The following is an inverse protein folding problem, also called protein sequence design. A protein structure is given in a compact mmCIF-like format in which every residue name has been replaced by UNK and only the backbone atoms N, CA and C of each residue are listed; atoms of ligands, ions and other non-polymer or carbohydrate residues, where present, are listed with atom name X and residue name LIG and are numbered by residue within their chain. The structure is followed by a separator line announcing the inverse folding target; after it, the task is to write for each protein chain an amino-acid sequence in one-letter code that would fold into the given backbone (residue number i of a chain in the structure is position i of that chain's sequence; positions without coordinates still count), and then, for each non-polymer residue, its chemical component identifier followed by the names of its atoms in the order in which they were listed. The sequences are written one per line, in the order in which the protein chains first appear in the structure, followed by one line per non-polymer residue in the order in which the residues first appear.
data_IF_092247341329
#
_entry.id   IF_092247341329
#
_cell.length_a   1.000
_cell.length_b   1.000
_cell.length_c   1.000
_cell.angle_alpha   90.00
_cell.angle_beta   90.00
_cell.angle_gamma   90.00
#
_symmetry.space_group_name_H-M   'P 1'
#
loop_
_entity.id
_entity.type
_entity.pdbx_description
1 polymer ?
#
# COMPACT_ATOMS: atom_id res chain seq x y z
N UNK A 1 12.80 -12.48 3.99
CA UNK A 1 13.02 -13.87 4.95
C UNK A 1 12.20 -13.90 5.94
N UNK A 2 11.82 -14.62 6.74
CA UNK A 2 10.73 -14.66 7.82
C UNK A 2 10.58 -14.03 8.95
N UNK A 3 11.79 -13.06 9.28
CA UNK A 3 11.83 -12.04 10.45
C UNK A 3 11.44 -10.69 9.86
N UNK A 4 11.28 -10.67 8.40
CA UNK A 4 11.19 -9.57 7.76
C UNK A 4 9.39 -9.84 7.04
N UNK A 5 8.80 -10.47 6.88
CA UNK A 5 7.43 -10.84 6.55
C UNK A 5 6.10 -9.88 7.27
N UNK A 6 5.91 -8.97 6.08
CA UNK A 6 5.45 -7.85 6.70
C UNK A 6 3.80 -8.23 7.59
N UNK A 7 3.37 -9.71 6.83
CA UNK A 7 2.13 -10.19 7.72
C UNK A 7 2.30 -10.14 9.26
N UNK A 8 1.47 -10.69 9.71
CA UNK A 8 1.31 -11.38 10.96
C UNK A 8 2.03 -12.28 11.40
N UNK A 9 2.36 -13.02 12.40
CA UNK A 9 3.26 -13.95 12.39
C UNK A 9 1.93 -15.06 12.86
N UNK A 10 1.16 -14.90 13.06
CA UNK A 10 0.09 -15.49 13.95
C UNK A 10 -0.53 -16.58 12.06
N UNK A 11 -0.87 -15.32 11.18
CA UNK A 11 -1.45 -16.12 9.64
C UNK A 11 -0.36 -16.73 9.17
N UNK A 12 0.78 -16.40 8.91
CA UNK A 12 2.36 -16.85 8.35
C UNK A 12 1.93 -18.37 9.27
N UNK A 13 2.13 -18.51 10.87
CA UNK A 13 1.61 -19.53 11.65
C UNK A 13 0.65 -20.66 10.85
N UNK A 14 -0.62 -19.92 10.86
CA UNK A 14 -1.45 -19.99 10.07
C UNK A 14 -1.85 -21.30 8.61
N UNK A 15 -0.96 -20.47 7.55
CA UNK A 15 -0.84 -20.96 6.37
C UNK A 15 0.99 -21.92 6.49
N UNK A 16 1.67 -21.82 7.43
CA UNK A 16 2.04 -23.15 7.72
C UNK A 16 1.82 -24.56 7.77
N UNK A 17 0.79 -24.09 8.79
CA UNK A 17 -0.23 -25.43 9.48
C UNK A 17 -0.81 -26.23 8.47
N UNK A 18 -1.20 -25.50 7.86
CA UNK A 18 -2.64 -25.75 6.21
C UNK A 18 -1.30 -26.31 5.39
N UNK A 19 -0.13 -25.90 5.33
CA UNK A 19 0.48 -26.83 4.14
C UNK A 19 1.11 -26.04 3.61
N UNK A 20 1.47 -24.67 3.79
CA UNK A 20 2.16 -23.73 2.70
C UNK A 20 3.55 -24.01 2.73
N UNK A 21 4.07 -24.07 1.41
CA UNK A 21 5.19 -23.83 1.73
C UNK A 21 6.18 -22.32 1.41
N UNK A 22 6.79 -22.15 2.22
CA UNK A 22 7.61 -20.68 1.89
C UNK A 22 8.92 -20.67 1.29
N UNK A 23 9.35 -20.49 0.22
CA UNK A 23 10.49 -20.23 -0.65
C UNK A 23 10.99 -18.73 -0.54
N UNK A 24 11.27 -18.24 0.65
CA UNK A 24 12.18 -17.29 1.16
C UNK A 24 13.22 -16.39 0.36
N UNK A 25 13.35 -15.73 0.56
CA UNK A 25 14.40 -15.32 0.09
C UNK A 25 14.60 -14.94 -1.66
N UNK A 26 13.16 -14.74 -2.72
CA UNK A 26 13.05 -15.86 -3.58
C UNK A 26 12.54 -14.28 -4.39
N UNK A 27 13.54 -14.37 -5.95
CA UNK A 27 12.44 -12.86 -6.63
C UNK A 27 11.69 -13.53 -7.94
N UNK A 28 10.61 -13.38 -8.28
CA UNK A 28 10.35 -14.05 -9.70
C UNK A 28 11.02 -13.06 -10.69
N UNK A 29 11.71 -13.92 -12.01
CA UNK A 29 12.32 -13.46 -12.70
C UNK A 29 11.38 -13.29 -13.98
N UNK A 30 10.78 -14.74 -14.47
CA UNK A 30 10.13 -14.78 -15.60
C UNK A 30 9.07 -16.10 -15.47
N UNK A 31 7.96 -15.56 -16.13
CA UNK A 31 7.12 -16.76 -16.63
C UNK A 31 6.94 -17.38 -17.75
N UNK A 32 7.22 -19.06 -17.88
CA UNK A 32 7.05 -19.79 -19.25
C UNK A 32 6.38 -20.79 -19.28
N UNK A 33 5.93 -20.69 -20.77
CA UNK A 33 4.35 -21.62 -20.86
C UNK A 33 3.94 -20.68 -22.54
N UNK A 34 3.57 -21.76 -22.95
CA UNK A 34 2.51 -21.43 -24.35
C UNK A 34 1.80 -20.55 -24.28
N UNK A 35 0.64 -21.53 -24.19
CA UNK A 35 -0.80 -20.94 -23.82
C UNK A 35 -1.38 -20.69 -22.68
N UNK A 36 -0.90 -21.63 -21.24
CA UNK A 36 -0.88 -20.98 -19.81
C UNK A 36 0.71 -21.20 -19.12
N UNK A 37 0.76 -20.64 -18.05
CA UNK A 37 1.68 -20.81 -17.32
C UNK A 37 2.08 -22.33 -17.09
N UNK A 38 3.22 -22.56 -17.21
CA UNK A 38 3.80 -24.01 -16.96
C UNK A 38 5.00 -24.10 -15.41
N UNK A 39 5.74 -23.02 -15.80
CA UNK A 39 6.74 -22.44 -14.98
C UNK A 39 7.29 -21.29 -14.81
N UNK A 40 7.67 -21.34 -13.73
CA UNK A 40 8.42 -19.37 -13.11
C UNK A 40 9.61 -19.88 -12.67
N UNK A 41 10.45 -18.94 -13.48
CA UNK A 41 11.95 -18.66 -13.04
C UNK A 41 12.05 -17.82 -11.97
N UNK A 42 12.93 -18.23 -11.30
CA UNK A 42 12.80 -17.66 -9.49
C UNK A 42 14.52 -17.08 -9.31
N UNK A 43 15.17 -16.38 -9.03
CA UNK A 43 16.26 -15.63 -8.52
C UNK A 43 16.76 -15.70 -6.99
N UNK A 44 17.55 -16.36 -6.64
CA UNK A 44 17.60 -16.34 -4.98
C UNK A 44 18.23 -14.97 -4.73
N UNK A 45 17.55 -14.63 -3.65
CA UNK A 45 17.97 -13.17 -2.99
C UNK A 45 19.23 -13.59 -2.13
N UNK A 46 20.13 -12.58 -1.96
CA UNK A 46 20.93 -12.06 -0.47
C UNK A 46 20.35 -11.02 -0.32
N UNK A 47 20.20 -10.87 1.56
CA UNK A 47 20.23 -9.45 2.14
C UNK A 47 20.98 -8.73 2.01
N UNK A 48 21.56 -7.42 1.42
CA UNK A 48 22.49 -6.45 1.42
C UNK A 48 22.59 -5.80 2.99
N UNK A 49 23.39 -5.59 3.23
CA UNK A 49 23.71 -4.26 4.40
C UNK A 49 22.33 -3.98 4.50
N UNK A 50 21.50 -2.93 5.98
CA UNK A 50 20.62 -2.44 6.15
C UNK A 50 20.78 -1.11 5.51
N UNK A 51 20.02 -0.10 5.04
CA UNK A 51 19.83 1.02 5.11
C UNK A 51 19.78 2.01 6.63
N UNK A 52 19.39 3.40 6.20
CA UNK A 52 19.30 3.99 7.77
C UNK A 52 17.94 3.72 8.54
N UNK A 53 16.65 3.27 7.64
CA UNK A 53 15.81 2.47 8.36
C UNK A 53 15.71 1.11 9.20
N UNK A 54 17.25 0.58 8.97
CA UNK A 54 17.46 -1.09 9.62
C UNK A 54 16.89 -1.68 8.56
N UNK A 55 16.53 -1.67 7.29
CA UNK A 55 15.85 -2.66 6.41
C UNK A 55 16.98 -3.02 5.19
N UNK A 56 17.41 -4.53 5.33
CA UNK A 56 18.05 -4.75 4.42
C UNK A 56 17.58 -5.04 2.72
N UNK A 57 18.73 -4.14 2.10
CA UNK A 57 18.62 -4.30 0.43
C UNK A 57 18.49 -5.86 -0.13
N UNK A 58 17.34 -6.15 -0.89
CA UNK A 58 17.62 -7.51 -1.65
C UNK A 58 18.67 -7.52 -2.99
N UNK A 59 19.63 -8.03 -3.03
CA UNK A 59 20.12 -8.11 -4.15
C UNK A 59 20.06 -9.86 -4.54
N UNK A 60 20.48 -9.81 -5.98
CA UNK A 60 19.94 -11.01 -6.77
C UNK A 60 21.33 -11.87 -6.50
N UNK A 61 21.39 -12.88 -6.17
CA UNK A 61 22.43 -13.84 -6.51
C UNK A 61 22.61 -14.44 -7.76
N UNK A 62 23.87 -13.77 -8.14
CA UNK A 62 24.13 -14.56 -9.44
C UNK A 62 24.24 -16.18 -9.74
N UNK A 63 23.84 -16.45 -11.03
CA UNK A 63 23.54 -17.98 -11.36
C UNK A 63 22.85 -18.51 -10.29
N UNK A 64 21.83 -17.79 -9.22
CA UNK A 64 21.31 -18.98 -7.90
C UNK A 64 19.80 -19.44 -8.78
N UNK A 65 19.66 -18.94 -10.06
CA UNK A 65 18.21 -19.20 -10.66
C UNK A 65 17.81 -20.94 -10.29
N UNK A 66 16.44 -20.86 -10.11
CA UNK A 66 15.93 -22.62 -10.55
C UNK A 66 14.54 -22.28 -10.71
N UNK A 67 13.86 -23.09 -11.26
CA UNK A 67 12.56 -23.64 -11.23
C UNK A 67 11.45 -23.96 -10.53
N UNK A 68 10.18 -23.31 -10.41
CA UNK A 68 8.75 -23.39 -9.73
C UNK A 68 7.72 -24.05 -10.99
N UNK A 69 7.21 -25.38 -10.69
CA UNK A 69 6.66 -25.73 -11.55
C UNK A 69 5.36 -25.33 -11.25
N UNK A 70 4.35 -24.09 -11.93
CA UNK A 70 2.78 -23.75 -11.32
C UNK A 70 2.34 -23.52 -12.42
N UNK A 71 1.21 -23.81 -12.22
CA UNK A 71 -0.22 -23.69 -13.25
C UNK A 71 -1.05 -22.69 -12.87
N UNK A 72 -1.05 -22.19 -12.28
CA UNK A 72 -1.66 -20.87 -11.39
C UNK A 72 -0.09 -19.32 -10.78
N UNK A 73 -0.26 -18.56 -11.42
CA UNK A 73 0.35 -17.67 -10.28
C UNK A 73 -1.00 -16.65 -9.75
N UNK A 74 -0.55 -16.27 -8.65
CA UNK A 74 -1.08 -14.83 -7.99
C UNK A 74 -0.38 -14.12 -7.45
N UNK A 75 -0.24 -13.16 -8.16
CA UNK A 75 0.12 -11.79 -7.62
C UNK A 75 -0.17 -10.81 -6.55
N UNK A 76 0.26 -11.23 -5.09
CA UNK A 76 0.11 -10.61 -4.05
C UNK A 76 0.74 -9.44 -3.53
N UNK A 77 0.93 -8.14 -4.19
CA UNK A 77 2.09 -7.65 -4.68
C UNK A 77 1.83 -6.08 -3.69
N UNK A 78 0.54 -5.97 -3.46
CA UNK A 78 -0.15 -4.80 -2.81
C UNK A 78 -1.35 -4.14 -3.82
N UNK A 79 -1.20 -3.00 -3.85
CA UNK A 79 -2.11 -1.83 -4.25
C UNK A 79 -1.48 -0.79 -3.81
N UNK A 80 -1.77 0.00 -5.36
CA UNK A 80 -1.31 1.73 -5.77
C UNK A 80 -2.47 2.26 -5.57
N UNK A 81 -2.30 3.62 -5.69
CA UNK A 81 -3.25 4.67 -6.25
C UNK A 81 -3.47 4.98 -7.43
N UNK A 82 -4.52 5.05 -8.06
CA UNK A 82 -4.93 5.58 -9.43
C UNK A 82 -4.40 6.85 -9.37
N UNK A 83 -4.48 7.24 -10.54
CA UNK A 83 -4.16 8.62 -10.86
C UNK A 83 -5.71 9.70 -10.67
N UNK A 84 -5.92 10.23 -9.16
CA UNK A 84 -7.11 10.80 -9.25
C UNK A 84 -7.04 12.08 -9.32
N UNK A 85 -6.31 12.55 -9.85
CA UNK A 85 -6.46 14.43 -10.31
C UNK A 85 -6.96 14.04 -11.67
N UNK A 86 -6.75 12.94 -12.44
CA UNK A 86 -7.51 12.79 -14.06
C UNK A 86 -8.38 12.50 -13.64
N UNK A 87 -8.97 11.03 -13.01
CA UNK A 87 -10.28 10.76 -12.76
C UNK A 87 -11.52 11.63 -12.42
N UNK A 88 -10.97 12.07 -11.30
CA UNK A 88 -11.86 13.41 -10.60
C UNK A 88 -11.95 14.08 -11.41
N UNK A 89 -11.31 14.91 -12.77
CA UNK A 89 -11.00 15.50 -13.43
C UNK A 89 -10.63 16.84 -12.61
N UNK A 90 -9.93 16.60 -11.37
CA UNK A 90 -9.58 18.22 -10.56
C UNK A 90 -7.87 18.07 -10.77
N UNK A 91 -7.45 18.85 -11.64
CA UNK A 91 -5.87 18.90 -11.84
C UNK A 91 -5.39 19.18 -10.79
N UNK A 92 -6.11 20.09 -10.10
CA UNK A 92 -5.09 20.90 -9.05
C UNK A 92 -5.51 20.40 -7.62
N UNK A 93 -6.35 19.15 -7.40
CA UNK A 93 -5.66 18.07 -6.48
C UNK A 93 -5.01 17.67 -6.18
N UNK A 94 -4.03 18.01 -4.82
CA UNK A 94 -2.63 17.56 -4.78
C UNK A 94 -2.46 16.23 -4.44
N UNK A 95 -1.52 15.03 -4.90
CA UNK A 95 -1.20 14.34 -4.42
C UNK A 95 0.49 14.34 -3.83
N UNK A 96 0.80 13.17 -3.03
CA UNK A 96 2.34 12.96 -2.84
C UNK A 96 2.77 12.36 -3.88
N UNK A 97 4.37 12.49 -3.56
CA UNK A 97 5.22 11.40 -4.63
C UNK A 97 4.50 10.08 -4.82
N UNK A 98 4.13 9.58 -3.83
CA UNK A 98 3.80 8.10 -3.36
C UNK A 98 1.72 7.76 -4.62
N UNK A 99 1.79 9.05 -4.99
CA UNK A 99 0.00 9.00 -5.74
C UNK A 99 -0.77 9.73 -4.65
N UNK A 100 -0.57 9.33 -3.44
CA UNK A 100 -1.79 9.47 -2.14
C UNK A 100 -1.95 10.57 -1.74
N UNK A 101 -3.63 11.04 -1.86
CA UNK A 101 -3.85 12.49 -1.61
C UNK A 101 -2.99 13.20 -0.31
N UNK A 102 -2.46 14.45 -1.26
CA UNK A 102 -2.43 15.20 0.09
C UNK A 102 -3.26 15.87 0.92
N UNK A 103 -3.29 16.02 2.27
CA UNK A 103 -3.81 16.20 3.10
C UNK A 103 -3.39 17.07 4.66
N UNK A 104 -3.91 17.99 4.84
CA UNK A 104 -3.37 18.65 6.42
C UNK A 104 -3.27 17.45 7.27
N UNK A 105 -2.79 17.15 8.43
CA UNK A 105 -2.39 16.13 9.17
C UNK A 105 -3.06 16.23 10.18
N UNK A 106 -3.83 17.61 10.42
CA UNK A 106 -4.77 17.89 11.65
C UNK A 106 -5.98 17.73 11.52
N UNK A 107 -6.56 18.27 10.13
CA UNK A 107 -7.73 18.56 9.81
C UNK A 107 -8.43 17.38 8.47
N UNK A 108 -7.11 16.52 7.77
CA UNK A 108 -7.73 15.57 6.87
C UNK A 108 -8.10 16.22 5.59
N UNK A 109 -8.06 17.80 5.61
CA UNK A 109 -8.47 18.27 4.50
C UNK A 109 -7.62 18.53 3.23
N UNK A 110 -8.04 18.17 2.13
CA UNK A 110 -7.41 18.61 0.83
C UNK A 110 -7.15 19.85 0.67
N UNK A 111 -5.72 19.96 -0.37
CA UNK A 111 -5.93 21.86 -0.70
C UNK A 111 -7.01 22.11 -1.23
N UNK A 112 -8.51 21.60 -1.84
CA UNK A 112 -9.11 22.07 -1.86
C UNK A 112 -10.10 22.06 -0.79
N UNK A 113 -11.02 23.11 -0.49
CA UNK A 113 -11.74 23.75 0.41
C UNK A 113 -12.94 22.82 0.68
N UNK A 114 -13.15 22.60 1.71
CA UNK A 114 -14.14 20.94 2.14
C UNK A 114 -14.21 19.90 1.79
N UNK A 115 -13.20 19.62 0.54
CA UNK A 115 -12.87 18.16 0.31
C UNK A 115 -11.95 17.69 1.66
N UNK A 116 -11.95 16.67 1.82
CA UNK A 116 -11.33 15.95 2.76
C UNK A 116 -10.92 14.35 2.34
N UNK A 117 -9.77 13.86 2.83
CA UNK A 117 -9.69 12.06 2.77
C UNK A 117 -9.06 11.40 3.78
N UNK A 118 -9.48 9.92 3.90
CA UNK A 118 -9.25 9.25 5.18
C UNK A 118 -8.66 7.84 4.81
N UNK A 119 -8.35 7.44 5.42
CA UNK A 119 -7.96 6.05 5.44
C UNK A 119 -6.63 6.10 4.31
N UNK A 120 -6.36 4.00 3.59
CA UNK A 120 -5.40 3.88 2.94
C UNK A 120 -4.84 4.92 1.37
N UNK A 121 -6.29 5.70 1.45
CA UNK A 121 -5.95 6.52 -0.09
C UNK A 121 -4.95 8.13 0.75
N UNK A 122 -4.90 8.44 1.89
CA UNK A 122 -3.69 8.75 2.24
C UNK A 122 -2.59 8.43 2.59
N UNK A 123 -2.56 6.78 3.58
CA UNK A 123 -1.79 6.55 4.26
C UNK A 123 -0.66 5.96 3.53
N UNK A 124 -1.67 5.03 2.05
CA UNK A 124 -1.05 3.80 1.67
C UNK A 124 -1.27 2.22 2.79
N UNK A 125 -1.06 1.33 1.89
CA UNK A 125 -1.98 0.02 2.42
C UNK A 125 -1.29 -0.34 4.15
N UNK A 126 -2.81 0.22 5.02
CA UNK A 126 -2.55 -0.25 6.09
C UNK A 126 -3.87 -0.97 7.10
N UNK A 127 -3.45 -0.91 8.38
CA UNK A 127 -4.66 -1.83 9.38
C UNK A 127 -6.04 -0.96 8.90
N UNK A 128 -7.37 -2.02 9.21
CA UNK A 128 -8.50 -1.01 9.13
C UNK A 128 -8.75 -0.38 10.35
N UNK A 129 -8.25 -0.38 11.47
CA UNK A 129 -8.53 0.14 12.38
C UNK A 129 -7.78 1.57 12.32
N UNK A 130 -6.64 2.24 11.62
CA UNK A 130 -6.17 3.35 11.35
C UNK A 130 -7.22 3.91 9.97
N UNK A 131 -7.53 3.38 8.77
CA UNK A 131 -8.85 4.02 8.62
C UNK A 131 -10.27 4.22 9.33
N UNK A 132 -10.74 3.70 10.01
CA UNK A 132 -11.20 4.24 11.56
C UNK A 132 -11.03 5.19 11.78
N UNK A 133 -9.70 5.25 12.36
CA UNK A 133 -9.30 6.64 13.31
C UNK A 133 -9.67 7.48 12.08
N UNK A 134 -8.72 7.33 10.92
CA UNK A 134 -8.81 8.89 10.36
C UNK A 134 -10.43 9.20 9.84
N UNK A 135 -10.95 8.14 9.62
CA UNK A 135 -12.61 8.74 9.20
C UNK A 135 -12.56 9.62 10.20
N UNK A 136 -12.87 8.95 11.49
CA UNK A 136 -13.09 9.56 12.99
C UNK A 136 -12.72 11.06 12.66
N UNK A 137 -11.63 11.29 12.87
CA UNK A 137 -10.58 12.94 12.33
C UNK A 137 -11.43 13.00 11.67
N UNK A 138 -11.45 12.70 10.48
CA UNK A 138 -11.83 13.75 8.98
C UNK A 138 -13.60 14.26 9.54
N UNK A 139 -14.42 13.20 10.00
CA UNK A 139 -15.86 13.61 10.29
C UNK A 139 -15.89 14.67 11.33
N UNK A 140 -14.92 14.59 12.44
CA UNK A 140 -15.02 16.00 12.95
C UNK A 140 -14.32 16.90 12.73
N UNK A 141 -13.78 17.12 11.80
CA UNK A 141 -12.71 18.19 11.14
C UNK A 141 -14.05 18.83 9.71
N UNK A 142 -14.76 17.81 9.43
CA UNK A 142 -15.78 18.06 8.32
C UNK A 142 -16.99 18.75 9.36
N UNK A 143 -17.50 18.32 10.43
CA UNK A 143 -18.34 18.58 11.23
C UNK A 143 -17.65 20.81 11.67
N UNK A 144 -16.74 20.98 12.20
CA UNK A 144 -16.06 22.31 12.29
C UNK A 144 -16.16 23.21 11.02
N UNK A 145 -15.59 22.62 9.78
CA UNK A 145 -15.54 22.87 8.60
C UNK A 145 -17.47 23.65 8.41
N UNK A 146 -18.36 22.97 8.31
CA UNK A 146 -19.88 22.97 8.25
C UNK A 146 -20.32 24.43 9.20
N UNK A 147 -19.93 24.06 10.14
CA UNK A 147 -20.17 24.94 11.11
C UNK A 147 -19.85 26.21 11.49
N UNK A 148 -18.32 26.62 11.04
CA UNK A 148 -17.65 27.37 10.46
C UNK A 148 -18.02 28.43 9.49
N UNK A 149 -18.62 27.75 8.17
CA UNK A 149 -19.45 28.06 6.99
C UNK A 149 -21.00 28.77 7.33
N UNK A 150 -21.41 28.14 8.38
CA UNK A 150 -23.05 28.50 8.90
C UNK A 150 -22.79 30.03 9.26
N UNK A 151 -21.74 29.77 10.55
CA UNK A 151 -21.18 31.05 11.20
C UNK A 151 -21.14 32.50 10.37
N UNK A 152 -20.43 31.77 9.35
CA UNK A 152 -19.49 32.88 8.16
C UNK A 152 -21.49 33.67 7.47
N UNK A 153 -22.10 32.91 7.05
CA UNK A 153 -23.54 33.38 6.64
C UNK A 153 -23.79 33.82 6.96
N UNK A 154 -23.96 34.13 8.34
CA UNK A 154 -25.16 34.19 9.10
C UNK A 154 -24.13 36.29 9.65
N UNK A 155 -23.20 36.29 9.54
CA UNK A 155 -22.37 37.21 9.71
C UNK A 155 -22.65 37.98 8.53
N UNK A 156 -22.53 37.23 7.53
CA UNK A 156 -22.66 38.29 5.84
C UNK A 156 -24.60 38.78 5.51
N UNK A 157 -25.14 38.42 6.34
CA UNK A 157 -26.89 37.99 6.14
C UNK A 157 -27.23 39.27 6.84
#
# INVERSE_FOLDING_TARGET
DKENMPGSAREVANAEEEGVEFVWLSSPKEFLGKNKIENLVVDKIKLGEPDDSGRRKPEIQEKSEFIIKADMVIKALGFDPENLPKLFNSKDLQITRWGTLKTDFDTMETNLPGVFAAGDIVRGASLVVWAIKDGRDAATSIKKFLENKETERAKVA
#
